data_IF_553583448309
#
_entry.id   IF_553583448309
#
_cell.length_a   1.000
_cell.length_b   1.000
_cell.length_c   1.000
_cell.angle_alpha   90.00
_cell.angle_beta   90.00
_cell.angle_gamma   90.00
#
_symmetry.space_group_name_H-M   'P 1'
#
loop_
_entity.id
_entity.type
_entity.pdbx_description
1 polymer ?
#
# COMPACT_ATOMS: atom_id res chain seq x y z
N UNK A 1 1.89 17.40 -1.62
CA UNK A 1 2.08 17.35 -3.21
C UNK A 1 1.08 16.61 -4.19
N UNK A 2 1.03 17.33 -5.04
CA UNK A 2 -0.24 16.67 -6.09
C UNK A 2 -0.10 15.63 -7.29
N UNK A 3 -0.45 14.37 -7.66
CA UNK A 3 0.29 13.87 -8.74
C UNK A 3 -1.35 14.27 -9.88
N UNK A 4 -0.58 14.67 -11.13
CA UNK A 4 -2.10 15.13 -11.89
C UNK A 4 -1.49 14.22 -13.20
N UNK A 5 -2.45 13.24 -14.01
CA UNK A 5 -2.57 12.11 -15.05
C UNK A 5 -3.52 12.84 -16.07
N UNK A 6 -3.75 13.90 -16.45
CA UNK A 6 -4.67 14.79 -17.21
C UNK A 6 -3.66 14.42 -18.64
N UNK A 7 -3.56 13.03 -19.28
CA UNK A 7 -2.73 12.88 -20.49
C UNK A 7 -4.16 12.90 -22.01
N UNK A 8 -4.96 13.23 -21.68
CA UNK A 8 -5.80 13.71 -22.51
C UNK A 8 -6.74 14.93 -23.49
N UNK A 9 -6.72 14.91 -24.00
CA UNK A 9 -6.99 16.65 -24.80
C UNK A 9 -8.74 16.68 -23.80
N UNK A 10 -9.38 15.74 -23.47
CA UNK A 10 -10.36 16.01 -23.00
C UNK A 10 -10.13 15.67 -21.60
N UNK A 11 -9.01 15.40 -20.97
CA UNK A 11 -8.93 16.01 -19.40
C UNK A 11 -7.74 16.93 -19.32
N UNK A 12 -7.06 17.30 -20.21
CA UNK A 12 -6.66 19.00 -19.99
C UNK A 12 -7.64 20.10 -19.96
N UNK A 13 -8.68 19.60 -20.89
CA UNK A 13 -9.70 20.96 -21.11
C UNK A 13 -10.50 20.80 -19.81
N UNK A 14 -10.94 19.75 -18.88
CA UNK A 14 -11.64 19.73 -18.11
C UNK A 14 -11.10 20.16 -16.86
N UNK A 15 -9.47 20.01 -16.84
CA UNK A 15 -8.42 20.50 -15.82
C UNK A 15 -8.55 22.05 -15.80
N UNK A 16 -8.07 22.54 -17.45
CA UNK A 16 -8.61 23.98 -17.19
C UNK A 16 -10.08 24.64 -16.72
N UNK A 17 -10.75 24.01 -17.06
CA UNK A 17 -11.90 25.01 -16.21
C UNK A 17 -12.23 24.30 -15.10
N UNK A 18 -11.68 23.41 -14.47
CA UNK A 18 -11.76 23.30 -12.83
C UNK A 18 -10.77 24.04 -12.28
N UNK A 19 -9.75 24.11 -13.08
CA UNK A 19 -8.86 25.14 -12.24
C UNK A 19 -9.26 26.87 -12.47
N UNK A 20 -10.38 27.10 -13.43
CA UNK A 20 -10.41 27.95 -13.47
C UNK A 20 -9.42 29.03 -14.12
N UNK A 21 -8.60 28.56 -15.14
CA UNK A 21 -7.53 28.98 -16.29
C UNK A 21 -8.29 29.25 -17.62
N UNK A 22 -9.34 29.99 -17.88
CA UNK A 22 -9.75 30.40 -19.06
C UNK A 22 -9.18 30.96 -20.28
N UNK A 23 -7.98 31.42 -19.60
CA UNK A 23 -6.58 32.02 -20.64
C UNK A 23 -6.07 30.95 -21.18
N UNK A 24 -6.07 29.65 -20.40
CA UNK A 24 -5.35 28.78 -21.08
C UNK A 24 -6.41 27.73 -21.66
N UNK A 25 -7.27 27.99 -21.94
CA UNK A 25 -8.35 27.17 -22.65
C UNK A 25 -8.37 26.72 -24.50
N UNK A 26 -7.22 27.42 -25.14
CA UNK A 26 -7.09 27.30 -26.36
C UNK A 26 -5.96 26.26 -26.09
N UNK A 27 -4.92 25.74 -25.62
CA UNK A 27 -3.68 25.11 -25.66
C UNK A 27 -4.44 23.95 -24.91
N UNK A 28 -5.65 23.64 -24.02
CA UNK A 28 -5.96 22.53 -23.87
C UNK A 28 -6.43 21.61 -24.44
N UNK A 29 -7.25 21.86 -26.00
CA UNK A 29 -7.64 21.01 -26.73
C UNK A 29 -6.46 20.73 -27.85
N UNK A 30 -5.13 20.81 -27.40
CA UNK A 30 -4.52 19.73 -28.71
C UNK A 30 -3.64 19.33 -27.44
N UNK A 31 -3.18 17.80 -28.23
CA UNK A 31 -2.71 16.60 -27.77
C UNK A 31 -1.99 16.11 -28.49
N UNK A 32 -1.42 16.95 -29.66
CA UNK A 32 -0.48 16.48 -30.39
C UNK A 32 1.03 16.73 -29.43
N UNK A 33 2.03 15.91 -29.53
CA UNK A 33 2.96 15.89 -29.03
C UNK A 33 4.06 16.93 -28.81
N UNK A 34 3.64 17.98 -30.12
CA UNK A 34 4.65 19.21 -30.49
C UNK A 34 3.56 20.43 -30.01
N UNK A 35 2.04 19.71 -29.81
CA UNK A 35 1.63 21.38 -29.70
C UNK A 35 1.78 22.46 -28.91
N UNK A 36 2.67 22.29 -27.83
CA UNK A 36 3.02 23.64 -26.95
C UNK A 36 4.72 23.39 -27.30
N UNK A 37 4.70 25.03 -27.76
CA UNK A 37 6.27 25.55 -27.73
C UNK A 37 6.74 25.39 -26.16
N UNK A 38 7.93 25.96 -26.36
CA UNK A 38 8.48 26.36 -25.17
C UNK A 38 8.09 27.68 -24.38
N UNK A 39 7.63 28.51 -24.75
CA UNK A 39 6.73 29.89 -24.04
C UNK A 39 5.47 28.97 -23.81
N UNK A 40 4.79 28.51 -24.81
CA UNK A 40 3.27 27.79 -23.75
C UNK A 40 3.67 26.89 -23.08
N UNK A 41 4.84 25.98 -22.91
CA UNK A 41 4.68 24.91 -21.75
C UNK A 41 5.17 26.19 -20.25
N UNK A 42 6.33 27.05 -20.27
CA UNK A 42 6.49 27.96 -19.53
C UNK A 42 5.36 28.48 -19.13
N UNK A 43 4.35 29.04 -19.97
CA UNK A 43 3.17 30.11 -19.01
C UNK A 43 1.74 29.21 -18.72
N UNK A 44 1.97 27.40 -19.22
CA UNK A 44 1.00 26.53 -18.42
C UNK A 44 1.63 26.51 -16.85
N UNK A 45 2.91 25.83 -16.71
CA UNK A 45 3.57 25.68 -15.82
C UNK A 45 3.33 26.69 -14.51
N UNK A 46 3.71 28.00 -15.12
CA UNK A 46 3.41 29.07 -13.89
C UNK A 46 2.11 29.42 -13.88
N UNK A 47 1.41 29.20 -14.24
CA UNK A 47 -0.04 29.51 -14.48
C UNK A 47 -0.89 28.03 -13.19
N UNK A 48 -0.30 26.91 -13.66
CA UNK A 48 -0.52 25.92 -12.90
C UNK A 48 0.20 25.70 -11.32
N UNK A 49 1.33 26.02 -11.18
CA UNK A 49 2.41 26.50 -9.66
C UNK A 49 1.45 27.60 -9.34
N UNK A 50 1.01 28.57 -9.41
CA UNK A 50 0.09 29.55 -8.81
C UNK A 50 -0.84 29.01 -8.56
N UNK A 51 -2.13 28.56 -9.67
CA UNK A 51 -3.09 28.20 -8.99
C UNK A 51 -3.12 27.19 -7.64
N UNK A 52 -2.04 25.68 -8.14
CA UNK A 52 -2.14 25.13 -7.00
C UNK A 52 -1.61 25.38 -5.50
N UNK A 53 -1.29 26.44 -5.50
CA UNK A 53 -0.61 27.05 -3.90
C UNK A 53 -1.87 27.32 -3.79
N UNK A 54 -3.18 27.95 -3.90
CA UNK A 54 -3.80 28.52 -3.48
C UNK A 54 -5.08 27.84 -2.35
N UNK A 55 -5.25 26.70 -2.13
CA UNK A 55 -5.50 25.66 -1.82
C UNK A 55 -4.72 24.01 -1.50
N UNK A 56 -4.97 23.60 -0.28
CA UNK A 56 -4.38 22.32 0.09
C UNK A 56 -4.68 21.51 -1.01
N UNK A 57 -3.47 20.24 -1.30
CA UNK A 57 -3.70 19.55 -2.36
C UNK A 57 -5.13 18.42 -2.01
N UNK A 58 -5.63 18.02 -1.04
CA UNK A 58 -7.07 17.40 -0.46
C UNK A 58 -8.01 18.02 -0.97
N UNK A 59 -7.80 19.60 -1.20
CA UNK A 59 -9.53 19.88 -1.80
C UNK A 59 -9.03 20.01 -3.33
N UNK A 60 -7.96 20.13 -4.02
CA UNK A 60 -7.23 19.75 -4.95
C UNK A 60 -7.55 18.45 -5.69
N UNK A 61 -7.38 17.57 -5.11
CA UNK A 61 -8.17 16.28 -5.19
C UNK A 61 -9.14 15.86 -5.36
N UNK A 62 -9.93 16.48 -5.31
CA UNK A 62 -11.71 16.49 -4.98
C UNK A 62 -12.40 17.55 -6.22
N UNK A 63 -11.62 18.87 -6.40
CA UNK A 63 -12.14 19.42 -7.40
C UNK A 63 -11.68 18.59 -8.19
N UNK A 64 -10.73 17.99 -8.84
CA UNK A 64 -10.25 17.64 -10.19
C UNK A 64 -10.94 16.41 -10.35
N UNK A 65 -10.84 15.24 -9.24
CA UNK A 65 -11.82 14.30 -9.04
C UNK A 65 -13.40 14.23 -9.62
N UNK A 66 -13.62 15.98 -9.41
CA UNK A 66 -15.03 15.76 -9.41
C UNK A 66 -15.75 16.69 -10.89
N UNK A 67 -14.16 16.99 -11.71
CA UNK A 67 -14.07 17.29 -12.89
C UNK A 67 -13.62 16.36 -13.81
N UNK A 68 -13.79 14.80 -13.27
CA UNK A 68 -13.28 13.23 -14.19
C UNK A 68 -11.69 13.83 -14.69
N UNK A 69 -10.72 14.69 -14.20
CA UNK A 69 -9.53 14.43 -14.04
C UNK A 69 -8.74 13.88 -13.27
N UNK A 70 -8.21 12.63 -13.89
CA UNK A 70 -7.09 11.50 -12.78
C UNK A 70 -6.30 12.41 -11.72
N UNK A 71 -6.49 13.07 -10.92
CA UNK A 71 -5.14 13.01 -9.93
C UNK A 71 -5.68 12.56 -8.47
N UNK A 72 -4.20 12.68 -7.79
CA UNK A 72 -4.10 11.98 -6.32
C UNK A 72 -3.03 13.05 -5.74
N UNK A 73 -3.45 12.86 -4.28
CA UNK A 73 -2.33 13.43 -3.17
C UNK A 73 -1.96 12.52 -2.89
N UNK A 74 0.13 12.95 -2.87
CA UNK A 74 0.83 12.14 -2.34
C UNK A 74 0.75 12.38 -0.70
N UNK A 75 0.32 10.93 -0.44
CA UNK A 75 -0.17 10.54 0.87
C UNK A 75 1.60 9.93 1.71
N UNK A 76 1.55 10.55 2.89
CA UNK A 76 2.24 9.84 3.65
C UNK A 76 1.97 8.34 4.41
N UNK A 77 2.92 8.08 5.00
CA UNK A 77 2.46 6.13 5.73
C UNK A 77 1.18 6.85 6.28
N UNK A 78 1.07 7.59 7.51
CA UNK A 78 0.13 7.89 8.37
C UNK A 78 -1.31 7.46 7.87
N UNK A 79 -1.02 8.67 6.60
CA UNK A 79 -2.21 9.41 5.90
C UNK A 79 -2.70 8.19 4.94
N UNK A 80 -2.03 7.05 4.72
CA UNK A 80 -2.39 5.95 3.56
C UNK A 80 -2.71 5.32 5.05
N UNK A 81 -2.35 4.45 5.90
CA UNK A 81 -2.61 3.54 6.96
C UNK A 81 -4.48 4.02 7.52
N UNK A 82 -4.69 5.72 7.34
CA UNK A 82 -5.93 5.54 7.86
C UNK A 82 -6.34 6.25 6.96
N UNK A 83 -6.61 5.66 5.28
CA UNK A 83 -6.76 6.18 4.43
C UNK A 83 -8.09 5.29 4.08
N UNK A 84 -9.85 5.67 4.20
CA UNK A 84 -11.12 4.70 4.07
C UNK A 84 -10.49 3.70 3.03
N UNK A 85 -10.05 4.06 1.84
CA UNK A 85 -9.57 2.78 0.55
C UNK A 85 -8.86 1.60 1.47
N UNK A 86 -7.83 2.23 1.98
CA UNK A 86 -7.05 1.30 2.67
C UNK A 86 -8.02 0.02 3.50
N UNK A 87 -8.78 0.90 4.85
CA UNK A 87 -9.87 -0.27 5.49
C UNK A 87 -10.87 -0.81 4.58
N UNK A 88 -11.21 -0.42 3.30
CA UNK A 88 -11.59 -0.79 2.66
C UNK A 88 -11.65 -2.37 1.27
N UNK A 89 -10.13 -1.80 1.26
CA UNK A 89 -9.46 -2.83 0.25
C UNK A 89 -9.24 -4.10 1.30
N UNK A 90 -9.16 -4.12 2.33
CA UNK A 90 -8.44 -5.34 3.16
C UNK A 90 -7.11 -5.83 3.09
N UNK A 91 -6.56 -4.58 2.67
CA UNK A 91 -4.83 -5.13 2.21
C UNK A 91 -4.06 -5.28 3.44
N UNK A 92 -4.65 -4.93 4.74
CA UNK A 92 -4.20 -4.81 5.64
C UNK A 92 -4.31 -5.95 6.43
N UNK A 93 -3.62 -7.30 7.00
CA UNK A 93 -4.33 -7.70 8.05
C UNK A 93 -3.69 -7.40 9.73
N UNK A 94 -4.55 -7.26 10.67
CA UNK A 94 -4.13 -7.73 12.19
C UNK A 94 -3.35 -8.99 12.15
N UNK A 95 -1.91 -8.86 13.08
CA UNK A 95 -1.31 -9.75 13.26
C UNK A 95 -0.94 -9.52 14.27
N UNK A 96 -1.44 -10.45 15.93
CA UNK A 96 -0.99 -10.05 17.60
C UNK A 96 0.02 -10.46 17.56
N UNK A 97 0.84 -9.68 18.18
CA UNK A 97 2.21 -10.20 18.51
C UNK A 97 2.52 -10.19 20.04
N UNK A 98 3.33 -11.24 20.50
CA UNK A 98 3.57 -11.16 22.22
C UNK A 98 4.06 -10.44 22.63
N UNK A 99 3.34 -10.00 23.93
CA UNK A 99 3.97 -8.35 24.38
C UNK A 99 3.37 -7.24 23.38
N UNK A 100 2.58 -7.54 23.00
CA UNK A 100 1.92 -6.25 22.15
C UNK A 100 0.24 -6.17 22.68
N UNK A 101 -0.04 -5.29 23.05
CA UNK A 101 -1.69 -5.33 23.19
C UNK A 101 -2.54 -5.53 22.53
N UNK A 102 -2.08 -4.68 21.23
CA UNK A 102 -2.94 -4.35 20.26
C UNK A 102 -2.23 -4.98 19.03
N UNK A 103 -2.71 -5.60 18.05
CA UNK A 103 -2.77 -6.26 16.48
C UNK A 103 -2.01 -5.13 16.10
N UNK A 104 -0.83 -5.43 15.64
CA UNK A 104 0.29 -4.97 14.52
C UNK A 104 -0.60 -5.03 13.31
N UNK A 105 -0.58 -3.93 12.60
CA UNK A 105 -1.20 -4.04 10.87
C UNK A 105 -0.15 -4.08 10.06
N UNK A 106 -0.01 -5.21 9.37
CA UNK A 106 0.95 -6.05 8.42
C UNK A 106 0.25 -6.20 7.00
N UNK A 107 0.79 -5.61 5.99
CA UNK A 107 0.89 -6.04 4.47
C UNK A 107 0.30 -7.44 4.40
N UNK A 108 -0.96 -7.47 3.68
CA UNK A 108 -1.74 -8.62 3.33
C UNK A 108 -1.75 -8.86 1.96
N UNK A 109 -2.82 -9.87 1.40
CA UNK A 109 -3.09 -9.79 0.34
C UNK A 109 -3.26 -8.48 -0.75
N UNK A 110 -3.23 -8.24 -1.84
CA UNK A 110 -3.64 -6.55 -2.50
C UNK A 110 -4.76 -7.00 -2.91
N UNK A 111 -5.58 -8.04 -3.27
CA UNK A 111 -6.49 -8.50 -3.87
C UNK A 111 -7.53 -9.37 -2.99
N UNK A 112 -8.59 -9.54 -3.24
CA UNK A 112 -9.95 -10.29 -2.52
C UNK A 112 -10.42 -10.93 -3.32
N UNK A 113 -11.08 -12.43 -2.84
CA UNK A 113 -11.84 -13.46 -3.30
C UNK A 113 -13.35 -13.82 -3.11
N UNK A 114 -14.26 -13.90 -3.84
CA UNK A 114 -15.52 -14.32 -3.42
C UNK A 114 -15.34 -16.08 -3.34
N UNK A 115 -14.27 -16.41 -3.53
CA UNK A 115 -13.84 -17.99 -3.28
C UNK A 115 -13.59 -18.86 -2.20
N UNK A 116 -12.90 -18.01 -1.67
CA UNK A 116 -11.92 -18.01 -0.67
C UNK A 116 -11.95 -17.12 0.15
N UNK A 117 -12.08 -17.21 1.65
CA UNK A 117 -11.31 -16.32 2.67
C UNK A 117 -10.44 -16.13 3.40
N UNK A 118 -9.89 -15.36 3.49
CA UNK A 118 -8.40 -15.10 3.94
C UNK A 118 -8.49 -16.11 6.03
N UNK A 119 -8.00 -16.85 6.39
CA UNK A 119 -8.12 -16.69 8.07
C UNK A 119 -7.12 -15.54 8.31
N UNK A 120 -7.73 -15.01 9.73
CA UNK A 120 -6.72 -14.23 10.29
C UNK A 120 -5.50 -14.75 10.68
N UNK A 121 -4.73 -13.99 10.63
CA UNK A 121 -2.85 -14.14 11.24
C UNK A 121 -3.12 -14.31 12.66
N UNK A 122 -2.43 -15.58 13.18
CA UNK A 122 -2.34 -16.23 14.80
C UNK A 122 -0.59 -15.25 14.36
N UNK A 123 -0.50 -15.12 16.00
CA UNK A 123 0.91 -15.27 16.61
C UNK A 123 1.72 -15.73 15.37
N UNK A 124 2.87 -15.72 15.00
CA UNK A 124 4.04 -16.30 14.59
C UNK A 124 4.40 -17.13 15.64
N UNK A 125 4.81 -18.27 15.36
CA UNK A 125 5.35 -19.52 16.22
C UNK A 125 6.40 -18.82 16.46
N UNK A 126 7.11 -18.95 18.10
CA UNK A 126 7.89 -19.39 18.76
C UNK A 126 9.15 -20.00 17.90
N UNK A 127 10.52 -19.85 18.57
CA UNK A 127 11.72 -20.95 17.60
C UNK A 127 11.89 -22.25 18.08
N UNK A 128 11.34 -22.86 16.96
CA UNK A 128 11.45 -24.53 17.28
C UNK A 128 10.62 -24.72 17.96
N UNK A 129 9.03 -24.05 17.66
CA UNK A 129 7.91 -24.61 18.52
C UNK A 129 7.38 -25.37 18.30
N UNK A 130 7.45 -25.54 16.61
CA UNK A 130 6.79 -27.01 15.81
C UNK A 130 7.86 -27.89 15.39
N UNK A 131 9.28 -27.79 15.85
CA UNK A 131 9.70 -28.80 16.07
C UNK A 131 9.21 -30.05 16.18
N UNK A 132 9.00 -30.14 17.44
CA UNK A 132 8.52 -31.96 18.02
C UNK A 132 7.35 -32.22 16.57
N UNK A 133 6.23 -31.76 16.31
CA UNK A 133 5.01 -31.67 15.62
C UNK A 133 5.79 -32.30 14.41
N UNK A 134 6.46 -31.63 13.55
CA UNK A 134 7.19 -31.56 11.94
C UNK A 134 7.84 -33.22 11.93
N UNK A 135 8.55 -33.38 13.29
CA UNK A 135 9.22 -34.46 13.61
C UNK A 135 8.65 -35.79 13.09
N UNK A 136 7.61 -35.56 14.69
CA UNK A 136 6.60 -36.76 14.23
C UNK A 136 5.52 -36.50 13.24
N UNK A 137 4.79 -35.77 12.20
CA UNK A 137 4.48 -35.93 11.21
C UNK A 137 5.62 -36.97 9.95
N UNK A 138 6.64 -36.67 10.42
CA UNK A 138 7.92 -37.61 9.62
C UNK A 138 7.95 -38.73 9.78
N UNK A 139 7.10 -39.21 10.84
CA UNK A 139 7.15 -40.32 11.60
C UNK A 139 8.34 -41.09 12.54
N UNK A 140 9.15 -39.75 12.95
CA UNK A 140 9.41 -40.17 14.34
C UNK A 140 9.00 -40.47 15.40
N UNK A 141 9.76 -41.58 16.13
CA UNK A 141 9.48 -41.68 17.65
C UNK A 141 9.63 -40.43 18.35
N UNK A 142 8.88 -40.46 19.90
CA UNK A 142 9.24 -39.38 21.00
C UNK A 142 10.75 -39.55 21.36
N UNK A 143 11.29 -40.85 21.56
CA UNK A 143 12.56 -41.10 21.64
C UNK A 143 13.73 -40.86 20.91
N UNK A 144 13.47 -40.93 19.52
CA UNK A 144 14.03 -40.50 18.26
C UNK A 144 14.40 -39.01 18.71
N UNK A 145 13.27 -38.35 18.35
CA UNK A 145 12.96 -36.46 18.39
C UNK A 145 13.81 -36.32 19.70
N UNK A 146 13.40 -36.89 20.94
CA UNK A 146 14.58 -36.56 22.06
C UNK A 146 15.54 -36.66 22.17
N UNK A 147 16.26 -37.70 21.49
CA UNK A 147 17.60 -38.39 21.36
C UNK A 147 18.01 -37.07 20.21
N UNK A 148 17.96 -36.82 19.13
CA UNK A 148 18.55 -36.16 18.15
C UNK A 148 18.62 -34.19 18.91
N UNK A 149 17.72 -33.62 20.02
CA UNK A 149 17.39 -32.86 20.76
C UNK A 149 18.69 -32.66 21.62
N UNK A 150 18.87 -34.06 22.80
CA UNK A 150 20.19 -34.44 23.51
C UNK A 150 21.84 -34.34 22.57
N UNK A 151 21.43 -34.44 21.10
CA UNK A 151 22.60 -34.63 20.40
C UNK A 151 22.76 -33.35 20.03
N UNK A 152 22.07 -32.25 20.26
CA UNK A 152 22.04 -30.85 19.85
C UNK A 152 21.63 -30.56 18.14
N UNK A 153 21.20 -31.77 17.86
CA UNK A 153 20.61 -31.25 16.26
C UNK A 153 19.12 -31.01 16.28
N UNK A 154 18.41 -30.54 16.89
CA UNK A 154 17.17 -30.05 16.92
C UNK A 154 17.00 -28.92 18.65
N UNK A 155 16.06 -28.09 18.13
CA UNK A 155 15.92 -27.00 19.52
C UNK A 155 14.26 -27.60 19.46
N UNK A 156 13.61 -27.05 20.72
CA UNK A 156 12.05 -26.41 20.85
C UNK A 156 11.82 -26.45 22.48
N UNK A 157 11.23 -25.37 22.34
CA UNK A 157 10.15 -25.33 23.50
C UNK A 157 10.03 -26.69 24.72
N UNK A 158 9.58 -27.73 24.07
CA UNK A 158 9.20 -28.69 24.30
C UNK A 158 9.95 -29.84 24.27
N UNK A 159 10.94 -29.93 24.11
CA UNK A 159 12.19 -31.05 23.64
C UNK A 159 13.12 -30.69 24.48
N UNK A 160 13.60 -31.50 25.22
CA UNK A 160 15.27 -32.01 26.29
C UNK A 160 16.08 -31.31 25.71
N UNK A 161 16.98 -30.17 26.76
CA UNK A 161 18.09 -29.57 26.41
C UNK A 161 19.31 -30.69 25.60
N UNK A 162 20.24 -29.72 25.09
CA UNK A 162 21.33 -30.57 24.63
C UNK A 162 22.06 -31.37 25.76
N UNK A 163 22.64 -32.44 25.65
CA UNK A 163 23.47 -33.17 26.85
C UNK A 163 24.73 -32.56 26.55
N UNK A 164 25.68 -32.48 27.81
CA UNK A 164 26.66 -31.78 27.78
C UNK A 164 27.87 -32.40 27.03
#
# INVERSE_FOLDING_TARGET
>A
HLVITANTSAQAVRMVAALGLDDLASLAGSTAPDALNEADRARVAEALDRVFRTRPATEWETILADAAVPAGKVRGLGEILEHPQTAASGCLDDLPLPGVDTPVKVPGLGFTSDAWSRRPLTQPEGEGESTRRVLTDLGLTDKEIDDLARAGAVAGPDLPPRAD
#
